data_IF_218454406833
#
_entry.id   IF_218454406833
#
_cell.length_a   1.000
_cell.length_b   1.000
_cell.length_c   1.000
_cell.angle_alpha   90.00
_cell.angle_beta   90.00
_cell.angle_gamma   90.00
#
_symmetry.space_group_name_H-M   'P 1'
#
loop_
_entity.id
_entity.type
_entity.pdbx_description
1 polymer ?
#
# COMPACT_ATOMS: atom_id res chain seq x y z
N UNK A 1 -2.24 12.87 9.01
CA UNK A 1 -1.35 11.89 8.17
C UNK A 1 -0.39 12.72 6.83
N UNK A 2 0.90 12.65 6.43
CA UNK A 2 1.35 13.02 5.70
C UNK A 2 1.99 11.84 4.93
N UNK A 3 1.71 12.41 3.40
CA UNK A 3 1.93 11.02 1.78
C UNK A 3 3.18 12.02 1.68
N UNK A 4 4.34 10.80 1.24
CA UNK A 4 5.79 11.81 0.96
C UNK A 4 6.16 10.80 0.04
N UNK A 5 7.42 10.98 -0.59
CA UNK A 5 8.47 10.09 -0.83
C UNK A 5 9.29 9.45 0.29
N UNK A 6 10.00 8.56 -0.06
CA UNK A 6 10.81 8.34 1.36
C UNK A 6 12.17 9.07 2.09
N UNK A 7 11.99 9.05 2.98
CA UNK A 7 12.35 10.65 3.90
C UNK A 7 14.23 9.76 4.25
N UNK A 8 13.86 8.28 5.17
CA UNK A 8 15.14 7.14 5.47
C UNK A 8 14.81 6.20 4.84
N UNK A 9 16.15 6.32 3.71
CA UNK A 9 15.83 4.79 3.31
C UNK A 9 15.98 3.58 4.10
N UNK A 10 17.18 4.20 5.31
CA UNK A 10 17.68 2.66 5.88
C UNK A 10 16.45 2.53 6.90
N UNK A 11 15.69 3.38 7.75
CA UNK A 11 14.02 3.04 8.25
C UNK A 11 13.39 2.34 7.37
N UNK A 12 13.28 2.57 5.94
CA UNK A 12 12.29 1.99 4.75
C UNK A 12 12.80 0.46 4.67
N UNK A 13 14.04 0.34 4.81
CA UNK A 13 14.11 -0.80 4.46
C UNK A 13 14.31 -2.10 5.69
N UNK A 14 14.50 -1.51 6.98
CA UNK A 14 14.18 -1.90 8.23
C UNK A 14 12.70 -2.32 8.58
N UNK A 15 11.93 -1.57 7.77
CA UNK A 15 10.23 -1.89 8.06
C UNK A 15 10.14 -2.86 7.35
N UNK A 16 10.33 -2.83 5.81
CA UNK A 16 9.86 -3.71 5.03
C UNK A 16 10.65 -5.25 5.13
N UNK A 17 12.17 -4.64 5.63
CA UNK A 17 12.45 -6.11 6.40
C UNK A 17 11.49 -6.99 7.66
N UNK A 18 10.90 -6.18 7.95
CA UNK A 18 10.31 -6.31 9.04
C UNK A 18 8.96 -7.15 8.94
N UNK A 19 8.40 -6.95 7.32
CA UNK A 19 6.92 -6.99 7.03
C UNK A 19 7.19 -8.39 5.61
N UNK A 20 8.24 -8.05 5.71
CA UNK A 20 8.56 -9.01 4.28
C UNK A 20 8.26 -10.51 4.39
N UNK A 21 7.09 -10.82 3.60
CA UNK A 21 6.54 -12.26 3.58
C UNK A 21 6.77 -12.90 2.57
N UNK A 22 7.93 -13.01 1.35
CA UNK A 22 7.76 -13.32 0.17
C UNK A 22 7.28 -12.65 -0.89
N UNK A 23 5.89 -12.04 -1.11
CA UNK A 23 5.01 -11.62 -1.64
C UNK A 23 5.12 -10.38 -2.25
N UNK A 24 6.02 -9.28 -1.35
CA UNK A 24 6.22 -8.04 -1.75
C UNK A 24 7.66 -7.80 -2.42
N UNK A 25 7.23 -6.43 -3.18
CA UNK A 25 8.59 -6.22 -4.23
C UNK A 25 9.94 -5.51 -3.05
N UNK A 26 11.09 -6.10 -3.86
CA UNK A 26 12.51 -5.51 -2.76
C UNK A 26 12.24 -3.94 -3.24
N UNK A 27 12.80 -3.39 -1.77
CA UNK A 27 12.75 -1.80 -1.35
C UNK A 27 13.54 -1.63 -2.44
N UNK A 28 14.58 -1.86 -3.03
CA UNK A 28 15.39 -0.99 -4.60
C UNK A 28 14.20 -1.07 -5.25
N UNK A 29 13.79 -2.25 -5.97
CA UNK A 29 11.98 -1.91 -6.63
C UNK A 29 11.08 -1.32 -6.88
N UNK A 30 10.32 -0.95 -5.00
CA UNK A 30 9.71 -0.28 -4.87
C UNK A 30 10.52 1.51 -5.10
N UNK A 31 11.65 2.09 -4.41
CA UNK A 31 11.98 3.27 -4.73
C UNK A 31 12.47 3.51 -5.78
N UNK A 32 13.15 2.66 -6.84
CA UNK A 32 13.35 3.52 -8.45
C UNK A 32 11.60 3.57 -8.92
N UNK A 33 10.30 2.93 -8.35
CA UNK A 33 9.39 3.47 -9.32
C UNK A 33 8.66 4.45 -8.65
N UNK A 34 9.68 5.73 -8.86
CA UNK A 34 9.30 7.17 -8.23
C UNK A 34 7.45 7.64 -8.16
N UNK A 35 6.67 7.77 -9.31
CA UNK A 35 5.42 8.42 -9.18
C UNK A 35 4.68 7.24 -8.75
N UNK A 36 5.02 6.15 -8.20
CA UNK A 36 4.09 4.51 -7.93
C UNK A 36 4.53 4.17 -6.40
N UNK A 37 5.26 5.26 -5.59
CA UNK A 37 5.24 4.94 -4.26
C UNK A 37 4.60 5.96 -3.40
N UNK A 38 4.24 5.84 -2.60
CA UNK A 38 3.86 6.98 -1.33
C UNK A 38 4.03 6.25 0.53
N UNK A 39 5.01 6.57 1.11
CA UNK A 39 5.15 6.80 1.93
C UNK A 39 4.34 7.53 2.59
N UNK A 40 3.36 7.21 4.16
CA UNK A 40 2.52 7.78 4.98
C UNK A 40 3.30 8.03 6.24
N UNK A 41 3.09 9.21 6.82
CA UNK A 41 3.94 9.25 8.23
C UNK A 41 2.74 9.63 9.05
N UNK A 42 2.70 9.81 10.36
CA UNK A 42 2.06 10.36 10.99
C UNK A 42 2.90 11.95 11.15
N UNK A 43 1.87 13.01 11.95
CA UNK A 43 1.24 14.22 11.28
C UNK A 43 3.00 14.13 12.20
N UNK A 44 3.38 14.04 12.98
CA UNK A 44 4.54 14.29 14.02
C UNK A 44 6.30 13.51 13.11
N UNK A 45 6.00 13.00 12.37
CA UNK A 45 6.55 12.66 11.13
C UNK A 45 7.19 11.44 10.93
N UNK A 46 6.97 10.67 12.30
CA UNK A 46 7.15 9.26 11.98
C UNK A 46 6.53 8.50 10.80
N UNK A 47 7.64 7.68 10.48
CA UNK A 47 7.27 6.66 9.28
C UNK A 47 6.52 5.64 10.11
N UNK A 48 5.23 5.09 9.09
CA UNK A 48 4.47 4.50 9.39
C UNK A 48 4.42 3.49 8.09
N UNK A 49 4.75 3.66 6.44
CA UNK A 49 4.72 2.20 5.72
C UNK A 49 4.54 3.01 4.50
N UNK A 50 4.06 2.21 3.39
CA UNK A 50 4.47 2.57 2.22
C UNK A 50 3.50 1.74 1.05
N UNK A 51 2.73 2.67 0.64
CA UNK A 51 1.87 1.89 -0.60
C UNK A 51 2.53 2.05 -1.64
N UNK A 52 2.61 0.89 -2.86
CA UNK A 52 3.07 0.99 -3.75
C UNK A 52 2.24 0.65 -4.95
N UNK A 53 2.15 0.77 -6.24
CA UNK A 53 1.79 0.26 -7.24
C UNK A 53 2.27 -0.51 -8.15
N UNK A 54 1.93 -1.33 -8.96
CA UNK A 54 2.34 -2.20 -9.68
C UNK A 54 1.22 -2.49 -11.12
N UNK A 55 2.24 -2.44 -12.18
CA UNK A 55 1.24 -2.80 -13.74
C UNK A 55 1.50 -4.34 -13.65
N UNK A 56 0.58 -4.88 -13.40
CA UNK A 56 0.71 -6.29 -13.78
C UNK A 56 -0.14 -7.02 -14.97
N UNK A 57 0.11 -7.09 -16.40
CA UNK A 57 -0.89 -7.47 -17.16
C UNK A 57 -1.38 -6.37 -17.46
N UNK A 58 -1.32 -4.93 -17.64
CA UNK A 58 -2.11 -3.99 -18.02
C UNK A 58 -3.39 -3.63 -16.48
N UNK A 59 -3.28 -4.37 -15.55
CA UNK A 59 -3.81 -4.27 -14.26
C UNK A 59 -3.20 -3.29 -13.32
N UNK A 60 -3.60 -2.06 -12.66
CA UNK A 60 -2.63 -1.70 -11.52
C UNK A 60 -3.24 -2.22 -10.43
N UNK A 61 -2.36 -2.53 -9.95
CA UNK A 61 -2.12 -3.63 -8.59
C UNK A 61 -1.48 -2.58 -7.16
N UNK A 62 -2.51 -2.24 -6.16
CA UNK A 62 -2.30 -1.59 -4.69
C UNK A 62 -1.13 -3.03 -3.61
N UNK A 63 -0.28 -2.82 -3.43
CA UNK A 63 0.41 -3.09 -2.27
C UNK A 63 1.01 -2.47 -1.32
N UNK A 64 1.67 -3.06 0.21
CA UNK A 64 2.07 -2.60 0.59
C UNK A 64 2.54 -2.86 1.81
N UNK A 65 3.40 -1.49 3.04
CA UNK A 65 3.65 -2.69 4.03
C UNK A 65 3.40 -1.62 5.38
N UNK A 66 3.02 -1.91 6.49
CA UNK A 66 3.23 -1.00 7.09
C UNK A 66 3.75 -1.22 8.66
N UNK A 67 3.91 -0.66 9.25
CA UNK A 67 4.23 -1.08 10.90
C UNK A 67 2.90 -1.04 11.77
N UNK A 68 3.63 -2.74 12.48
CA UNK A 68 1.74 -3.37 13.49
C UNK A 68 1.19 -2.39 14.36
N UNK A 69 -0.22 -2.39 14.19
CA UNK A 69 -0.97 -1.71 14.85
C UNK A 69 -0.96 -0.31 14.42
N UNK A 70 -1.07 -0.09 12.99
CA UNK A 70 -1.42 1.17 12.66
C UNK A 70 -2.55 1.45 11.42
N UNK A 71 -3.23 0.32 12.03
CA UNK A 71 -4.64 0.30 11.31
C UNK A 71 -5.29 1.61 10.81
N UNK A 72 -5.68 2.80 12.04
CA UNK A 72 -5.79 3.63 11.25
C UNK A 72 -5.33 4.19 10.25
N UNK A 73 -4.02 4.77 10.66
CA UNK A 73 -3.25 5.61 9.40
C UNK A 73 -3.31 4.97 8.21
N UNK A 74 -2.88 3.52 7.93
CA UNK A 74 -2.92 2.47 7.08
C UNK A 74 -4.16 2.52 6.17
N UNK A 75 -5.17 2.76 6.78
CA UNK A 75 -6.89 2.96 5.99
C UNK A 75 -6.87 3.98 5.43
N UNK A 76 -6.57 5.08 6.25
CA UNK A 76 -6.34 6.58 5.95
C UNK A 76 -5.67 6.72 4.65
N UNK A 77 -4.52 6.24 4.32
CA UNK A 77 -3.33 6.36 3.73
C UNK A 77 -3.79 5.68 2.35
N UNK A 78 -4.62 4.63 2.39
CA UNK A 78 -5.17 3.17 1.19
C UNK A 78 -6.23 4.29 0.49
N UNK A 79 -7.52 4.89 1.21
CA UNK A 79 -8.04 5.77 0.83
C UNK A 79 -7.31 6.88 0.02
N UNK A 80 -6.66 7.52 0.43
CA UNK A 80 -5.97 8.73 -0.22
C UNK A 80 -5.48 8.07 -1.25
N UNK A 81 -4.57 7.13 -1.72
CA UNK A 81 -4.12 6.74 -2.78
C UNK A 81 -5.15 6.48 -4.00
N UNK A 82 -6.02 5.78 -3.18
CA UNK A 82 -7.41 5.39 -4.20
C UNK A 82 -7.82 6.13 -4.72
N UNK A 83 -8.41 7.58 -3.85
CA UNK A 83 -8.74 8.86 -4.55
C UNK A 83 -7.92 9.53 -5.68
N UNK A 84 -6.49 9.19 -4.91
CA UNK A 84 -5.64 9.93 -5.75
C UNK A 84 -5.02 8.99 -7.57
N UNK A 85 -6.17 7.82 -7.47
CA UNK A 85 -6.12 6.89 -8.85
C UNK A 85 -7.45 6.81 -9.44
N UNK A 86 -8.21 7.72 -8.60
CA UNK A 86 -9.64 7.29 -9.04
C UNK A 86 -9.93 7.11 -10.40
N UNK A 87 -9.59 6.79 -11.24
CA UNK A 87 -9.27 7.21 -12.72
C UNK A 87 -9.22 5.60 -13.24
N UNK A 88 -8.36 4.53 -11.88
CA UNK A 88 -7.92 3.71 -12.56
C UNK A 88 -8.53 2.47 -12.14
N UNK A 89 -8.70 1.42 -12.43
CA UNK A 89 -9.45 0.17 -11.74
C UNK A 89 -7.91 -0.78 -10.78
N UNK A 90 -8.54 -0.73 -9.21
CA UNK A 90 -7.48 -0.78 -8.57
C UNK A 90 -7.64 -2.31 -8.32
N UNK A 91 -6.31 -3.49 -8.21
CA UNK A 91 -6.43 -4.54 -8.08
C UNK A 91 -5.65 -4.79 -6.51
N UNK A 92 -6.01 -5.87 -5.81
CA UNK A 92 -5.00 -5.91 -4.44
C UNK A 92 -5.27 -7.22 -3.84
N UNK A 93 -3.74 -8.41 -4.42
CA UNK A 93 -4.02 -9.72 -3.82
C UNK A 93 -3.31 -10.17 -2.08
N UNK A 94 -3.79 -10.56 -1.73
CA UNK A 94 -3.38 -11.11 -0.01
C UNK A 94 -4.05 -12.29 0.53
N UNK A 95 -3.25 -13.12 1.23
CA UNK A 95 -3.65 -13.66 1.58
C UNK A 95 -3.92 -13.67 3.35
N UNK A 96 -3.56 -12.54 3.65
CA UNK A 96 -3.96 -12.25 5.17
C UNK A 96 -5.00 -11.63 5.44
N UNK A 97 -6.00 -11.88 6.43
CA UNK A 97 -6.81 -11.92 7.57
C UNK A 97 -6.92 -10.07 7.27
N UNK A 98 -6.10 -9.81 7.34
CA UNK A 98 -5.95 -7.99 8.52
C UNK A 98 -6.04 -7.57 7.39
N UNK A 99 -5.27 -7.64 6.34
CA UNK A 99 -5.24 -6.73 4.81
C UNK A 99 -6.45 -7.01 4.19
N UNK A 100 -6.98 -8.22 4.06
CA UNK A 100 -8.71 -8.13 3.84
C UNK A 100 -9.19 -7.48 4.03
N UNK A 101 -9.82 -7.31 5.25
CA UNK A 101 -10.65 -6.20 6.30
C UNK A 101 -9.82 -4.81 6.18
N UNK A 102 -8.84 -4.57 6.16
CA UNK A 102 -8.18 -3.31 5.97
C UNK A 102 -8.62 -2.51 4.57
N UNK A 103 -8.79 -3.39 3.38
CA UNK A 103 -9.23 -3.49 2.08
C UNK A 103 -10.51 -3.06 2.10
N UNK A 104 -11.09 -3.74 2.36
CA UNK A 104 -12.84 -4.11 2.51
C UNK A 104 -13.26 -2.28 2.96
N UNK A 105 -13.16 -2.21 4.24
CA UNK A 105 -12.94 -1.21 4.68
C UNK A 105 -12.93 0.31 3.78
N UNK A 106 -11.71 0.35 2.82
CA UNK A 106 -11.09 1.22 1.82
C UNK A 106 -11.90 0.92 0.96
N UNK A 107 -13.37 0.06 0.59
CA UNK A 107 -14.29 -0.12 -0.38
C UNK A 107 -13.98 -0.84 -1.68
N UNK A 108 -13.44 -1.74 -1.35
CA UNK A 108 -11.98 -3.01 -1.96
C UNK A 108 -13.50 -3.62 -2.42
N UNK A 109 -13.91 -4.45 -2.99
CA UNK A 109 -14.51 -5.62 -3.11
C UNK A 109 -14.16 -6.70 -3.35
N UNK A 110 -14.39 -8.15 -2.86
CA UNK A 110 -14.11 -9.36 -3.52
C UNK A 110 -14.16 -9.99 -4.61
N UNK A 111 -13.49 -10.17 -4.96
CA UNK A 111 -13.48 -11.08 -6.42
C UNK A 111 -13.37 -12.70 -6.27
N UNK A 112 -12.41 -12.82 -5.39
CA UNK A 112 -12.37 -14.09 -5.18
C UNK A 112 -11.53 -14.01 -3.65
N UNK A 113 -11.32 -15.43 -3.51
CA UNK A 113 -10.15 -15.52 -2.16
C UNK A 113 -9.32 -15.15 -1.83
N UNK A 114 -8.86 -14.20 -2.84
CA UNK A 114 -7.44 -13.55 -2.02
C UNK A 114 -7.40 -12.07 -3.23
N UNK A 115 -8.24 -11.62 -4.14
CA UNK A 115 -8.12 -10.73 -5.02
C UNK A 115 -9.43 -9.91 -4.61
N UNK A 116 -8.70 -8.97 -4.29
CA UNK A 116 -10.00 -7.79 -4.00
C UNK A 116 -9.88 -6.37 -5.38
N UNK A 117 -11.10 -5.75 -5.44
CA UNK A 117 -11.42 -5.12 -6.59
C UNK A 117 -11.75 -3.59 -5.89
N UNK A 118 -11.40 -2.16 -6.75
CA UNK A 118 -12.08 -1.26 -6.87
C UNK A 118 -12.30 -0.51 -8.01
N UNK A 119 -13.22 -0.39 -8.41
CA UNK A 119 -13.70 0.49 -10.18
C UNK A 119 -13.08 1.64 -9.91
N UNK A 120 -12.79 2.25 -11.13
CA UNK A 120 -12.46 3.74 -11.15
C UNK A 120 -13.69 4.75 -10.95
N UNK A 121 -13.98 5.61 -10.79
CA UNK A 121 -14.52 6.54 -10.57
C UNK A 121 -14.28 8.04 -10.69
#
# INVERSE_FOLDING_TARGET
MIIDRCRDIEEFKAVHKSRDNGHIATPEGILANWDYHFCFYRDNGDFVGCIYLEDDEGKVCLSGFAKPKNYDIVIEAIKWVSEFMRKDDLYSNTVFPNAKLVLRRCGFNKIDDNTYFRKAF
#
